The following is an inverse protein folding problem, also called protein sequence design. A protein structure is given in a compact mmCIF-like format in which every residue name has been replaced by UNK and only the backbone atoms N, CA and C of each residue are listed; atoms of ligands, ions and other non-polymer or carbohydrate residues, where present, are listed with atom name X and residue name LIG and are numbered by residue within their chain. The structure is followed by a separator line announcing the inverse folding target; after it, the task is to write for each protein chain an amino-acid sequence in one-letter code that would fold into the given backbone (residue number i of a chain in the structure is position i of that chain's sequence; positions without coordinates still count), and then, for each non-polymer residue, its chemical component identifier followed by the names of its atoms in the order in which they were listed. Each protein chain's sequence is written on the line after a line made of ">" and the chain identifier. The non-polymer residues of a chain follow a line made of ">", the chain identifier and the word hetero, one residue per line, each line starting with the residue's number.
data_IF_088464149590
#
_entry.id   IF_088464149590
#
_cell.length_a   1.000
_cell.length_b   1.000
_cell.length_c   1.000
_cell.angle_alpha   90.00
_cell.angle_beta   90.00
_cell.angle_gamma   90.00
#
_symmetry.space_group_name_H-M   'P 1'
#
loop_
_entity.id
_entity.type
_entity.pdbx_description
1 polymer ?
#
# COMPACT_ATOMS: atom_id res chain seq x y z
N UNK A 1 40.17 45.77 -56.40
CA UNK A 1 39.69 47.06 -54.68
C UNK A 1 39.26 45.54 -53.80
N UNK A 2 39.90 44.93 -53.25
CA UNK A 2 40.81 45.10 -51.62
C UNK A 2 39.63 45.00 -51.02
N UNK A 3 39.31 43.78 -50.06
CA UNK A 3 40.10 43.21 -49.49
C UNK A 3 39.33 43.89 -47.97
N UNK A 4 38.27 43.44 -47.40
CA UNK A 4 38.58 43.67 -45.70
C UNK A 4 38.54 42.20 -45.35
N UNK A 5 39.47 41.96 -44.12
CA UNK A 5 39.78 40.36 -43.67
C UNK A 5 39.10 40.83 -42.36
N UNK A 6 38.64 39.51 -41.40
CA UNK A 6 39.63 39.35 -39.73
C UNK A 6 38.34 37.85 -40.15
N UNK A 7 39.25 37.41 -40.43
CA UNK A 7 40.09 36.38 -38.94
C UNK A 7 39.71 35.82 -38.41
N UNK A 8 38.46 34.96 -37.75
CA UNK A 8 40.07 33.88 -36.80
C UNK A 8 39.57 32.40 -37.47
N UNK A 9 40.82 31.65 -37.59
CA UNK A 9 40.48 30.61 -37.76
C UNK A 9 40.01 29.55 -37.03
N UNK A 10 39.97 27.82 -37.87
CA UNK A 10 39.65 26.36 -37.20
C UNK A 10 40.12 25.76 -35.59
N UNK A 11 40.02 25.25 -35.33
CA UNK A 11 40.40 23.97 -34.44
C UNK A 11 39.41 23.28 -33.45
N UNK A 12 38.54 21.79 -33.56
CA UNK A 12 40.05 20.47 -33.87
C UNK A 12 38.74 19.63 -34.23
N UNK A 13 38.77 18.91 -35.18
CA UNK A 13 39.19 17.22 -34.82
C UNK A 13 38.91 17.09 -33.47
N UNK A 14 38.57 15.59 -34.10
CA UNK A 14 38.38 14.36 -33.10
C UNK A 14 38.04 14.69 -31.97
N UNK A 15 36.68 14.33 -31.05
CA UNK A 15 36.58 13.32 -30.19
C UNK A 15 35.32 12.92 -30.43
N UNK A 16 35.40 11.11 -30.72
CA UNK A 16 34.41 10.14 -30.24
C UNK A 16 33.08 10.46 -31.07
N UNK A 17 32.85 9.86 -32.50
CA UNK A 17 33.07 8.47 -32.69
C UNK A 17 33.39 6.84 -31.44
N UNK A 18 31.91 6.75 -31.03
CA UNK A 18 31.70 5.69 -30.06
C UNK A 18 30.78 5.61 -28.92
N UNK A 19 29.44 6.51 -29.87
CA UNK A 19 28.17 6.28 -29.34
C UNK A 19 27.00 5.24 -29.77
N UNK A 20 27.32 4.31 -30.23
CA UNK A 20 26.35 3.24 -30.73
C UNK A 20 27.07 1.79 -30.28
N UNK A 21 27.77 1.85 -28.96
CA UNK A 21 27.83 0.37 -28.47
C UNK A 21 27.52 0.01 -27.24
N UNK A 22 26.86 1.14 -26.31
CA UNK A 22 26.40 1.02 -25.19
C UNK A 22 24.81 1.76 -24.44
N UNK A 23 24.24 1.36 -25.58
CA UNK A 23 22.77 1.54 -25.69
C UNK A 23 22.23 -0.13 -25.69
N UNK A 24 22.87 -0.82 -26.00
CA UNK A 24 22.21 -2.21 -26.14
C UNK A 24 22.27 -3.30 -24.95
N UNK A 25 23.49 -3.10 -23.94
CA UNK A 25 23.95 -3.82 -22.92
C UNK A 25 23.23 -3.23 -21.60
N UNK A 26 22.49 -2.09 -21.62
CA UNK A 26 21.41 -1.67 -20.17
C UNK A 26 19.74 -2.11 -20.49
N UNK A 27 19.36 -2.78 -21.22
CA UNK A 27 18.13 -2.71 -21.51
C UNK A 27 18.02 -4.22 -21.24
N UNK A 28 18.82 -5.08 -21.05
CA UNK A 28 18.51 -6.91 -20.90
C UNK A 28 19.34 -6.66 -19.60
N UNK A 29 19.41 -5.68 -18.35
CA UNK A 29 19.73 -5.59 -17.25
C UNK A 29 18.93 -5.45 -16.10
N UNK A 30 17.96 -4.28 -16.90
CA UNK A 30 16.86 -4.04 -15.69
C UNK A 30 15.73 -4.72 -16.00
N UNK A 31 15.62 -5.99 -16.39
CA UNK A 31 14.09 -6.84 -16.85
C UNK A 31 14.07 -7.50 -15.72
N UNK A 32 15.79 -8.26 -15.17
CA UNK A 32 15.12 -9.71 -14.50
C UNK A 32 15.58 -9.30 -13.04
N UNK A 33 15.27 -7.70 -12.79
CA UNK A 33 15.34 -7.21 -11.32
C UNK A 33 14.78 -6.06 -10.62
N UNK A 34 13.52 -6.47 -11.46
CA UNK A 34 12.11 -5.37 -10.35
C UNK A 34 10.94 -6.20 -10.48
N UNK A 35 11.16 -7.76 -10.16
CA UNK A 35 9.79 -8.08 -9.56
C UNK A 35 10.04 -8.27 -7.98
N UNK A 36 10.71 -8.09 -7.19
CA UNK A 36 10.63 -8.30 -5.74
C UNK A 36 10.74 -7.44 -4.78
N UNK A 37 11.71 -6.19 -5.61
CA UNK A 37 12.03 -5.09 -4.68
C UNK A 37 11.45 -3.57 -5.22
N UNK A 38 10.82 -3.76 -5.58
CA UNK A 38 9.87 -2.42 -5.98
C UNK A 38 8.73 -2.45 -4.89
N UNK A 39 7.60 -3.08 -4.74
CA UNK A 39 6.43 -3.50 -4.00
C UNK A 39 6.99 -3.02 -2.76
N UNK A 40 7.71 -3.57 -2.11
CA UNK A 40 8.69 -3.80 -0.71
C UNK A 40 8.79 -1.93 -0.19
N UNK A 41 9.32 -1.84 -1.29
CA UNK A 41 9.67 0.01 -1.02
C UNK A 41 8.64 1.01 -0.69
N UNK A 42 7.82 0.48 -1.99
CA UNK A 42 6.85 1.51 -2.14
C UNK A 42 6.21 0.98 -0.53
N UNK A 43 5.68 0.19 -0.77
CA UNK A 43 5.25 -0.20 0.91
C UNK A 43 5.77 0.46 2.12
N UNK A 44 6.85 0.77 2.24
CA UNK A 44 7.65 1.30 3.35
C UNK A 44 7.64 2.94 3.34
N UNK A 45 7.19 3.48 1.87
CA UNK A 45 7.23 5.03 1.69
C UNK A 45 5.44 5.33 2.25
N UNK A 46 4.66 4.33 1.83
CA UNK A 46 2.92 4.49 2.15
C UNK A 46 2.31 4.26 3.47
N UNK A 47 3.25 3.03 3.72
CA UNK A 47 2.96 2.56 5.34
C UNK A 47 3.40 2.61 6.33
N UNK A 48 3.47 2.74 7.81
CA UNK A 48 4.31 2.86 8.91
C UNK A 48 4.02 1.52 9.40
N UNK A 49 5.45 1.49 10.77
CA UNK A 49 5.70 0.34 11.32
C UNK A 49 4.56 -0.70 11.39
N UNK A 50 3.61 -0.33 11.59
CA UNK A 50 2.27 -1.15 11.59
C UNK A 50 1.48 -1.81 10.61
N UNK A 51 1.95 -1.13 9.48
CA UNK A 51 0.93 -1.72 8.24
C UNK A 51 -0.08 -0.86 7.84
N UNK A 52 -0.35 0.84 8.86
CA UNK A 52 -1.01 1.45 8.69
C UNK A 52 -0.94 2.45 7.38
N UNK A 53 -1.55 3.32 6.91
CA UNK A 53 -1.40 4.71 5.75
C UNK A 53 -0.79 5.38 6.50
N UNK A 54 0.31 6.34 5.99
CA UNK A 54 0.95 7.22 6.57
C UNK A 54 -0.06 8.54 6.05
N UNK A 55 -0.32 8.26 5.09
CA UNK A 55 -1.03 9.51 4.24
C UNK A 55 -2.52 8.40 3.95
N UNK A 56 -3.84 9.36 4.18
CA UNK A 56 -5.03 8.31 3.68
C UNK A 56 -5.19 8.44 2.06
N UNK A 57 -4.98 10.19 1.29
CA UNK A 57 -4.76 10.38 0.05
C UNK A 57 -3.93 9.73 -0.55
N UNK A 58 -3.04 8.85 -0.53
CA UNK A 58 -2.83 7.32 -1.56
C UNK A 58 -3.24 6.31 -1.40
N UNK A 59 -4.23 6.07 -0.65
CA UNK A 59 -4.94 5.08 -0.89
C UNK A 59 -5.64 4.84 -2.26
N UNK A 60 -5.48 3.67 -2.78
CA UNK A 60 -6.13 3.08 -3.77
C UNK A 60 -6.78 2.02 -4.05
N UNK A 61 -7.86 1.73 -4.92
CA UNK A 61 -8.52 0.24 -4.59
C UNK A 61 -7.25 -0.73 -5.09
N UNK A 62 -6.41 -0.44 -5.93
CA UNK A 62 -5.39 -1.55 -6.15
C UNK A 62 -4.32 -1.70 -4.95
N UNK A 63 -3.79 -0.60 -4.21
CA UNK A 63 -3.17 -0.90 -2.97
C UNK A 63 -4.27 -1.64 -1.65
N UNK A 64 -5.46 -1.61 -1.83
CA UNK A 64 -6.31 -2.05 -0.99
C UNK A 64 -6.49 -3.83 -1.82
N UNK A 65 -6.07 -4.16 -2.68
CA UNK A 65 -6.17 -5.35 -2.80
C UNK A 65 -5.10 -6.36 -3.21
N UNK A 66 -4.16 -5.52 -3.09
CA UNK A 66 -2.88 -5.87 -2.66
C UNK A 66 -2.52 -6.47 -1.32
N UNK A 67 -3.14 -5.07 -0.40
CA UNK A 67 -3.24 -4.94 1.30
C UNK A 67 -4.19 -6.59 1.33
N UNK A 68 -5.44 -6.80 0.87
CA UNK A 68 -5.92 -8.39 1.14
C UNK A 68 -5.28 -9.19 0.52
N UNK A 69 -4.97 -9.07 -0.22
CA UNK A 69 -3.50 -10.64 -1.17
C UNK A 69 -2.53 -11.07 0.24
N UNK A 70 -1.67 -9.71 0.55
CA UNK A 70 -0.94 -9.83 1.64
C UNK A 70 -1.86 -10.45 2.87
N UNK A 71 -3.03 -10.31 3.37
CA UNK A 71 -3.63 -10.26 4.55
C UNK A 71 -4.65 -12.23 4.62
N UNK A 72 -4.12 -12.72 3.56
CA UNK A 72 -4.92 -13.84 3.48
C UNK A 72 -6.42 -13.74 3.49
N UNK A 73 -6.67 -12.51 3.14
CA UNK A 73 -8.24 -12.09 2.76
C UNK A 73 -8.64 -13.11 1.71
N UNK A 74 -7.89 -12.70 0.36
CA UNK A 74 -8.29 -13.33 -0.81
C UNK A 74 -8.85 -11.92 -1.59
N UNK A 75 -9.90 -12.32 -2.30
CA UNK A 75 -10.92 -11.34 -3.26
C UNK A 75 -11.73 -10.62 -2.82
N UNK A 76 -11.15 -9.38 -2.41
CA UNK A 76 -12.46 -8.36 -2.15
C UNK A 76 -14.17 -7.86 -2.90
N UNK A 77 -14.85 -8.88 -2.86
CA UNK A 77 -15.88 -8.66 -3.13
C UNK A 77 -17.25 -7.74 -2.75
N UNK A 78 -18.33 -7.16 -3.77
CA UNK A 78 -18.85 -5.79 -3.68
C UNK A 78 -19.40 -6.07 -2.02
N UNK A 79 -19.53 -6.69 -1.18
CA UNK A 79 -19.97 -6.13 0.39
C UNK A 79 -18.32 -5.66 1.11
N UNK A 80 -17.23 -6.28 0.48
CA UNK A 80 -16.05 -5.95 1.52
C UNK A 80 -15.93 -4.64 0.77
N UNK A 81 -16.03 -3.74 -0.87
CA UNK A 81 -15.83 -2.76 -0.71
C UNK A 81 -16.75 -1.37 -0.13
N UNK A 82 -18.23 -2.29 0.22
CA UNK A 82 -19.29 -1.48 1.10
C UNK A 82 -18.58 -0.96 2.25
N UNK A 83 -18.48 -2.30 2.92
CA UNK A 83 -17.55 -1.54 4.65
C UNK A 83 -16.63 -1.47 4.33
N UNK A 84 -15.77 -1.55 3.48
CA UNK A 84 -14.63 -0.93 3.29
C UNK A 84 -14.57 1.18 3.48
N UNK A 85 -15.43 1.47 1.97
CA UNK A 85 -15.63 2.17 1.80
C UNK A 85 -16.55 3.52 3.28
N UNK A 86 -17.53 2.39 3.28
CA UNK A 86 -18.25 3.00 4.83
C UNK A 86 -17.18 3.46 6.10
N UNK A 87 -16.46 2.44 6.46
CA UNK A 87 -15.13 2.40 7.45
C UNK A 87 -14.58 3.90 7.20
N UNK A 88 -14.23 4.21 5.60
CA UNK A 88 -13.15 5.00 5.33
C UNK A 88 -13.88 6.56 5.47
N UNK A 89 -15.21 6.60 5.03
CA UNK A 89 -16.15 7.51 4.86
C UNK A 89 -16.20 8.27 6.45
N UNK A 90 -16.60 7.58 7.59
CA UNK A 90 -16.59 7.35 8.85
C UNK A 90 -15.94 7.92 9.97
N UNK A 91 -14.46 8.07 9.42
CA UNK A 91 -13.61 8.51 9.77
C UNK A 91 -13.11 9.46 8.80
N UNK A 92 -13.25 9.18 7.60
CA UNK A 92 -12.40 11.24 7.11
C UNK A 92 -13.67 12.70 7.64
N UNK A 93 -15.03 12.17 7.70
CA UNK A 93 -15.88 12.95 8.08
C UNK A 93 -15.78 13.10 9.61
N UNK A 94 -16.02 12.35 10.28
CA UNK A 94 -16.08 12.32 11.67
C UNK A 94 -15.11 11.70 12.80
N UNK A 95 -14.02 11.18 11.96
CA UNK A 95 -12.91 10.47 12.77
C UNK A 95 -13.58 9.51 13.91
N UNK A 96 -14.73 8.54 13.50
CA UNK A 96 -15.09 7.55 14.06
C UNK A 96 -14.41 6.44 14.00
N UNK A 97 -14.16 5.07 15.08
CA UNK A 97 -13.65 3.99 14.82
C UNK A 97 -14.65 3.27 14.33
N UNK A 98 -14.44 2.13 13.72
CA UNK A 98 -15.26 0.89 13.07
C UNK A 98 -15.87 0.43 14.34
N UNK A 99 -17.47 0.44 14.35
CA UNK A 99 -18.37 -0.17 15.67
C UNK A 99 -18.87 -1.30 14.76
N UNK A 100 -18.43 -2.65 15.03
CA UNK A 100 -18.58 -3.95 14.14
C UNK A 100 -19.87 -4.30 14.57
N UNK A 101 -21.04 -4.29 15.81
CA UNK A 101 -21.87 -4.72 15.80
C UNK A 101 -22.73 -3.85 14.81
N UNK A 102 -22.74 -2.38 14.57
CA UNK A 102 -23.11 -1.38 13.94
C UNK A 102 -22.98 -1.63 12.68
N UNK A 103 -21.64 -2.09 12.24
CA UNK A 103 -21.56 -2.06 10.11
C UNK A 103 -22.62 -3.64 9.97
N UNK A 104 -21.97 -4.37 11.03
CA UNK A 104 -22.67 -5.35 10.43
C UNK A 104 -24.48 -5.89 10.45
N UNK A 105 -24.74 -4.57 11.40
CA UNK A 105 -26.68 -4.41 11.23
C UNK A 105 -26.87 -3.72 10.20
N UNK A 106 -25.90 -2.37 10.07
CA UNK A 106 -26.48 -1.39 8.70
C UNK A 106 -26.22 -2.11 7.18
N UNK A 107 -25.46 -3.69 7.14
CA UNK A 107 -24.96 -4.61 5.72
C UNK A 107 -25.89 -5.68 5.91
N UNK A 108 -27.10 -5.60 6.90
CA UNK A 108 -27.77 -7.14 7.07
C UNK A 108 -27.14 -7.76 7.44
N UNK A 109 -25.85 -8.01 7.64
CA UNK A 109 -24.83 -8.91 7.88
C UNK A 109 -25.31 -9.81 9.80
N UNK A 110 -24.55 -10.95 9.54
CA UNK A 110 -24.18 -11.80 10.85
C UNK A 110 -23.46 -10.74 11.88
N UNK A 111 -23.29 -10.33 12.97
CA UNK A 111 -22.86 -9.91 13.84
C UNK A 111 -21.20 -9.95 14.38
N UNK A 112 -21.06 -10.97 13.13
CA UNK A 112 -19.68 -11.49 13.28
C UNK A 112 -18.61 -10.92 12.29
N UNK A 113 -19.73 -10.58 11.00
CA UNK A 113 -19.11 -10.01 9.88
C UNK A 113 -18.03 -9.73 9.61
N UNK A 114 -17.01 -8.81 10.20
CA UNK A 114 -16.05 -8.03 9.97
C UNK A 114 -15.03 -9.11 9.92
N UNK A 115 -15.14 -9.93 11.30
CA UNK A 115 -14.23 -10.93 11.39
C UNK A 115 -14.09 -12.12 10.26
N UNK A 116 -15.47 -12.18 10.10
CA UNK A 116 -15.23 -13.54 8.95
C UNK A 116 -15.05 -13.16 7.13
N UNK A 117 -15.17 -11.38 6.94
CA UNK A 117 -14.95 -10.71 5.99
C UNK A 117 -13.43 -10.40 6.10
N UNK A 118 -12.87 -10.15 7.28
CA UNK A 118 -11.70 -9.44 6.86
C UNK A 118 -10.86 -9.95 7.84
N UNK A 119 -10.78 -10.71 9.07
CA UNK A 119 -10.16 -11.42 9.49
C UNK A 119 -10.34 -10.27 11.11
N UNK A 120 -10.69 -9.36 10.86
CA UNK A 120 -10.68 -8.28 12.23
C UNK A 120 -10.85 -6.73 11.57
N UNK A 121 -11.17 -6.23 13.02
CA UNK A 121 -11.46 -4.80 12.58
C UNK A 121 -10.22 -4.28 12.67
N UNK A 122 -9.08 -4.19 12.79
CA UNK A 122 -7.78 -3.97 12.34
C UNK A 122 -7.45 -4.01 10.70
N UNK A 123 -7.66 -5.40 10.70
CA UNK A 123 -7.62 -5.43 8.97
C UNK A 123 -8.26 -4.85 8.10
N UNK A 124 -10.18 -4.34 8.06
CA UNK A 124 -10.76 -2.96 7.68
C UNK A 124 -9.96 -2.12 7.76
N UNK A 125 -9.13 -1.92 9.06
CA UNK A 125 -9.11 -0.07 9.08
C UNK A 125 -7.86 0.00 8.10
N UNK A 126 -6.80 -1.10 7.62
CA UNK A 126 -5.84 -0.88 6.81
C UNK A 126 -6.36 -0.58 5.44
N UNK A 127 -7.07 -2.04 5.36
CA UNK A 127 -8.21 -2.02 3.69
C UNK A 127 -8.57 -1.15 3.50
N UNK A 128 -9.09 0.00 4.36
CA UNK A 128 -9.76 1.23 4.25
C UNK A 128 -9.23 2.21 3.79
N UNK A 129 -7.48 2.17 3.56
CA UNK A 129 -6.40 3.40 3.81
C UNK A 129 -6.53 4.13 5.11
N UNK A 130 -6.46 3.61 5.99
CA UNK A 130 -6.60 5.05 7.70
C UNK A 130 -5.30 4.88 8.21
N UNK A 131 -5.21 6.01 8.76
CA UNK A 131 -4.05 6.55 9.21
C UNK A 131 -3.79 5.44 10.78
N UNK A 132 -2.98 5.07 11.45
CA UNK A 132 -3.04 4.40 12.81
C UNK A 132 -3.78 5.36 13.57
N UNK A 133 -4.62 4.60 14.13
CA UNK A 133 -5.68 4.83 15.08
C UNK A 133 -5.71 5.78 16.15
N UNK A 134 -3.97 5.43 16.54
CA UNK A 134 -3.42 5.06 18.32
C UNK A 134 -3.38 4.04 18.31
N UNK A 135 -2.23 4.53 20.17
CA UNK A 135 -1.99 2.71 20.77
C UNK A 135 -3.69 2.49 21.46
N UNK A 136 -4.15 3.67 21.81
CA UNK A 136 -5.32 2.87 22.61
C UNK A 136 -6.38 2.32 22.08
N UNK A 137 -6.86 2.85 20.69
CA UNK A 137 -7.68 2.39 19.73
C UNK A 137 -7.20 0.95 18.67
N UNK A 138 -6.16 0.86 18.65
CA UNK A 138 -5.53 -0.31 18.30
C UNK A 138 -5.37 -1.10 19.08
N UNK A 139 -5.19 -1.21 20.36
CA UNK A 139 -5.02 -2.31 21.37
C UNK A 139 -6.73 -2.46 21.23
N UNK A 140 -7.54 -1.38 21.32
CA UNK A 140 -9.12 -2.19 21.80
C UNK A 140 -9.23 -2.82 20.49
N UNK A 141 -8.81 -2.87 19.05
CA UNK A 141 -9.86 -3.57 18.28
C UNK A 141 -8.69 -4.63 17.86
N UNK A 142 -7.38 -4.83 18.38
CA UNK A 142 -6.76 -5.91 18.86
C UNK A 142 -7.34 -7.18 19.66
N UNK A 143 -7.84 -6.92 20.30
CA UNK A 143 -8.95 -7.29 21.38
C UNK A 143 -9.97 -8.43 20.82
N UNK A 144 -10.59 -7.52 19.55
CA UNK A 144 -11.40 -8.30 19.49
C UNK A 144 -11.13 -8.63 17.89
N UNK A 145 -9.84 -9.00 17.59
CA UNK A 145 -9.31 -9.66 16.45
C UNK A 145 -9.65 -11.13 17.06
N UNK A 146 -10.07 -12.16 15.29
CA UNK A 146 -9.79 -13.39 15.95
C UNK A 146 -8.70 -14.25 16.39
N UNK A 147 -8.88 -15.15 17.56
CA UNK A 147 -7.41 -15.15 18.23
C UNK A 147 -6.63 -16.27 17.15
N UNK A 148 -5.23 -15.27 16.50
CA UNK A 148 -4.56 -15.82 16.28
C UNK A 148 -4.08 -17.12 16.71
N UNK A 149 -4.36 -18.19 16.34
CA UNK A 149 -3.71 -19.71 16.78
C UNK A 149 -3.09 -19.68 18.47
N UNK A 150 -4.28 -19.98 19.32
CA UNK A 150 -3.84 -19.88 20.33
C UNK A 150 -3.43 -21.62 20.69
N UNK A 151 -1.90 -21.67 20.63
CA UNK A 151 -1.09 -22.58 21.09
C UNK A 151 -1.39 -23.15 22.48
N UNK A 152 -2.01 -24.06 22.49
CA UNK A 152 -2.46 -24.79 23.40
C UNK A 152 -1.47 -24.46 25.09
N UNK A 153 -2.15 -23.25 25.82
CA UNK A 153 -1.53 -23.22 27.00
C UNK A 153 -2.42 -23.86 27.91
N UNK A 154 -2.49 -24.62 28.04
CA UNK A 154 -3.28 -25.60 28.65
C UNK A 154 -2.80 -25.61 30.36
N UNK A 155 -3.24 -24.60 31.05
CA UNK A 155 -2.35 -25.06 32.79
C UNK A 155 -2.85 -26.01 33.36
N UNK A 156 -2.10 -26.86 33.50
CA UNK A 156 -2.41 -27.90 34.06
C UNK A 156 -2.86 -27.39 35.96
N UNK A 157 -4.18 -28.13 35.98
CA UNK A 157 -4.39 -28.08 36.93
C UNK A 157 -3.96 -28.18 38.63
#
# INVERSE_FOLDING_TARGET
>A
MANQNSSQQPRLDALVRDDQRLDERLDERLDERLDEGLDGRLHADVLDEYGFFKDPDLWTRDLALRLAAEMDIGELSETHWRVIDQVRSDYLDSGMLPVQPTLCHEFELDPECILRLFGGPIDVWRLAGLPNPGEEARTYMENQEAPEGQGTTQVPR
#
